data_IF_537231922449
#
_entry.id   IF_537231922449
#
_cell.length_a   1.000
_cell.length_b   1.000
_cell.length_c   1.000
_cell.angle_alpha   90.00
_cell.angle_beta   90.00
_cell.angle_gamma   90.00
#
_symmetry.space_group_name_H-M   'P 1'
#
loop_
_entity.id
_entity.type
_entity.pdbx_description
1 polymer ?
#
# COMPACT_ATOMS: atom_id res chain seq x y z
N UNK A 1 -25.30 -15.56 5.28
CA UNK A 1 -26.57 -14.28 5.38
C UNK A 1 -26.60 -13.39 4.73
N UNK A 2 -25.27 -12.90 4.95
CA UNK A 2 -25.31 -11.22 4.79
C UNK A 2 -24.61 -11.40 3.16
N UNK A 3 -23.82 -12.14 2.93
CA UNK A 3 -23.36 -12.33 1.95
C UNK A 3 -23.98 -12.59 0.52
N UNK A 4 -24.90 -13.71 0.90
CA UNK A 4 -25.52 -14.13 0.42
C UNK A 4 -27.60 -13.05 -0.37
N UNK A 5 -27.26 -12.01 0.52
CA UNK A 5 -28.13 -11.02 0.44
C UNK A 5 -27.58 -10.36 -0.33
N UNK A 6 -26.46 -9.91 -0.54
CA UNK A 6 -25.74 -8.88 -1.49
C UNK A 6 -25.86 -9.35 -2.85
N UNK A 7 -25.15 -10.89 -3.05
CA UNK A 7 -25.13 -11.74 -4.39
C UNK A 7 -26.84 -11.89 -5.24
N UNK A 8 -27.78 -11.95 -4.44
CA UNK A 8 -29.36 -11.64 -4.70
C UNK A 8 -29.86 -10.81 -5.05
N UNK A 9 -28.81 -9.67 -4.03
CA UNK A 9 -29.41 -7.94 -5.15
C UNK A 9 -28.78 -7.98 -5.93
N UNK A 10 -27.42 -8.64 -5.76
CA UNK A 10 -26.82 -8.08 -7.43
C UNK A 10 -26.92 -8.53 -8.74
N UNK A 11 -27.50 -9.84 -8.49
CA UNK A 11 -28.39 -10.57 -8.96
C UNK A 11 -29.46 -10.44 -9.64
N UNK A 12 -29.97 -9.97 -8.93
CA UNK A 12 -31.55 -9.22 -9.24
C UNK A 12 -31.42 -7.40 -9.61
N UNK A 13 -30.04 -6.76 -10.06
CA UNK A 13 -30.46 -5.88 -9.82
C UNK A 13 -31.06 -4.55 -9.00
N UNK A 14 -31.26 -5.30 -7.71
CA UNK A 14 -32.12 -4.66 -6.30
C UNK A 14 -31.10 -3.94 -5.70
N UNK A 15 -31.98 -2.81 -5.48
CA UNK A 15 -30.95 -1.84 -4.38
C UNK A 15 -31.15 -2.83 -2.86
N UNK A 16 -29.66 -2.43 -2.58
CA UNK A 16 -29.95 -3.30 -1.14
C UNK A 16 -30.11 -1.67 -0.11
N UNK A 17 -30.93 -2.92 0.82
CA UNK A 17 -31.53 -1.84 2.19
C UNK A 17 -30.67 -0.96 2.86
N UNK A 18 -31.20 0.37 3.03
CA UNK A 18 -30.28 1.34 3.57
C UNK A 18 -29.44 1.01 4.79
N UNK A 19 -29.71 -0.03 5.52
CA UNK A 19 -29.37 -0.51 6.93
C UNK A 19 -28.20 -1.26 7.22
N UNK A 20 -28.64 -2.29 5.68
CA UNK A 20 -27.38 -2.93 5.30
C UNK A 20 -26.42 -2.62 5.25
N UNK A 21 -26.54 -1.75 3.64
CA UNK A 21 -25.65 -0.78 2.57
C UNK A 21 -24.61 -0.06 4.02
N UNK A 22 -25.64 0.86 5.04
CA UNK A 22 -24.34 1.79 6.12
C UNK A 22 -23.64 0.50 7.04
N UNK A 23 -24.42 -0.44 6.95
CA UNK A 23 -23.52 -1.61 8.14
C UNK A 23 -22.07 -1.94 7.06
N UNK A 24 -22.36 -2.47 5.77
CA UNK A 24 -21.71 -2.95 4.95
C UNK A 24 -20.29 -1.43 4.29
N UNK A 25 -20.80 -0.60 4.56
CA UNK A 25 -20.03 1.05 4.41
C UNK A 25 -18.98 0.84 5.86
N UNK A 26 -19.48 0.97 6.37
CA UNK A 26 -18.55 0.88 7.68
C UNK A 26 -18.03 -0.36 8.17
N UNK A 27 -18.09 -1.69 7.57
CA UNK A 27 -16.93 -2.54 7.51
C UNK A 27 -15.84 -2.23 6.37
N UNK A 28 -15.98 -1.74 5.27
CA UNK A 28 -15.34 -1.40 4.72
C UNK A 28 -14.30 -0.37 4.35
N UNK A 29 -14.82 0.42 5.32
CA UNK A 29 -13.80 1.91 6.19
C UNK A 29 -13.01 0.59 6.99
N UNK A 30 -13.60 0.12 8.31
CA UNK A 30 -12.71 -0.59 9.25
C UNK A 30 -11.61 -1.52 8.30
N UNK A 31 -12.20 -2.35 6.99
CA UNK A 31 -11.34 -2.72 6.31
C UNK A 31 -9.92 -2.08 5.45
N UNK A 32 -10.26 -1.16 5.17
CA UNK A 32 -9.55 0.24 4.53
C UNK A 32 -8.25 0.68 5.21
N UNK A 33 -8.90 1.11 6.78
CA UNK A 33 -7.96 1.43 7.64
C UNK A 33 -7.26 0.40 8.15
N UNK A 34 -7.22 -0.96 8.47
CA UNK A 34 -6.49 -2.04 9.51
C UNK A 34 -6.12 -2.84 7.99
N UNK A 35 -6.47 -2.68 6.93
CA UNK A 35 -5.65 -2.98 5.97
C UNK A 35 -5.73 -4.78 6.23
N UNK A 36 -5.13 -5.51 5.57
CA UNK A 36 -4.37 -7.34 5.50
C UNK A 36 -3.27 -7.56 6.17
N UNK A 37 -2.63 -6.73 6.91
CA UNK A 37 -1.36 -7.45 8.02
C UNK A 37 -2.00 -8.19 8.98
N UNK A 38 -1.47 -9.52 9.28
CA UNK A 38 -2.11 -10.07 10.44
C UNK A 38 -1.52 -10.18 11.33
N UNK A 39 -1.09 -9.38 11.56
CA UNK A 39 -0.89 -8.61 12.72
C UNK A 39 -1.87 -7.70 13.43
N UNK A 40 -2.01 -6.72 12.53
CA UNK A 40 -2.76 -5.47 12.43
C UNK A 40 -3.97 -6.31 12.60
N UNK A 41 -4.76 -7.19 11.87
CA UNK A 41 -6.27 -7.80 11.65
C UNK A 41 -6.13 -8.49 13.47
N UNK A 42 -5.28 -8.83 13.17
CA UNK A 42 -5.31 -9.71 15.11
C UNK A 42 -5.41 -8.99 16.22
N UNK A 43 -4.81 -7.44 15.93
CA UNK A 43 -4.91 -6.80 16.84
C UNK A 43 -6.46 -5.99 17.09
N UNK A 44 -6.48 -5.56 15.94
CA UNK A 44 -8.28 -4.89 15.80
C UNK A 44 -9.24 -5.96 15.91
N UNK A 45 -9.34 -7.28 15.79
CA UNK A 45 -9.75 -8.55 15.69
C UNK A 45 -10.39 -8.41 17.51
N UNK A 46 -9.50 -8.46 18.31
CA UNK A 46 -9.19 -8.56 19.81
C UNK A 46 -9.41 -7.28 21.11
N UNK A 47 -9.02 -6.11 20.19
CA UNK A 47 -8.94 -5.10 20.62
C UNK A 47 -10.10 -3.81 20.28
N UNK A 48 -10.48 -3.99 19.08
CA UNK A 48 -11.20 -2.88 18.65
C UNK A 48 -10.92 -1.32 18.62
N UNK A 49 -9.42 -1.00 18.74
CA UNK A 49 -8.73 -0.31 19.08
C UNK A 49 -7.87 0.03 17.79
N UNK A 50 -8.22 1.43 16.82
CA UNK A 50 -7.58 1.47 15.60
C UNK A 50 -5.97 2.11 15.74
N UNK A 51 -5.86 2.87 16.90
CA UNK A 51 -4.60 3.54 17.18
C UNK A 51 -3.47 2.38 17.51
N UNK A 52 -3.94 1.60 18.42
CA UNK A 52 -2.77 0.42 18.50
C UNK A 52 -2.81 -0.41 16.94
N UNK A 53 -3.75 -0.16 16.05
CA UNK A 53 -3.57 -0.95 14.82
C UNK A 53 -2.29 0.22 13.98
N UNK A 54 -2.84 1.34 13.92
CA UNK A 54 -1.78 2.57 13.18
C UNK A 54 -0.45 2.51 13.64
N UNK A 55 -0.12 1.97 15.28
CA UNK A 55 0.88 1.79 15.94
C UNK A 55 1.71 0.41 15.00
N UNK A 56 0.82 -0.40 14.83
CA UNK A 56 1.58 -1.50 14.17
C UNK A 56 2.11 -1.37 12.99
N UNK A 57 1.29 -0.76 11.89
CA UNK A 57 1.05 -0.43 10.73
C UNK A 57 2.89 0.59 10.76
N UNK A 58 2.93 1.43 11.23
CA UNK A 58 3.77 2.45 11.37
C UNK A 58 5.39 1.76 11.93
N UNK A 59 4.98 0.58 12.97
CA UNK A 59 6.24 0.02 12.95
C UNK A 59 6.36 -1.05 11.64
N UNK A 60 5.81 -1.79 11.04
CA UNK A 60 6.15 -2.50 9.98
C UNK A 60 6.65 -1.41 8.82
N UNK A 61 6.47 -0.89 8.71
CA UNK A 61 6.81 0.59 7.68
C UNK A 61 7.76 1.14 7.82
N UNK A 62 8.30 1.17 9.51
CA UNK A 62 9.93 1.35 9.45
C UNK A 62 10.81 0.39 10.09
N UNK A 63 10.57 -0.85 10.30
CA UNK A 63 11.05 -1.73 9.89
C UNK A 63 11.20 -2.34 8.41
N UNK A 64 10.15 -2.22 7.58
CA UNK A 64 10.52 -2.49 5.95
C UNK A 64 11.65 -1.46 5.89
N UNK A 65 11.58 0.02 5.71
CA UNK A 65 12.54 0.84 5.64
C UNK A 65 13.77 0.80 6.38
N UNK A 66 13.80 -0.05 6.85
CA UNK A 66 15.63 -0.40 7.76
C UNK A 66 16.26 -0.92 7.19
N UNK A 67 15.22 -2.63 6.38
CA UNK A 67 15.59 -3.63 6.05
C UNK A 67 16.19 -3.29 4.36
N UNK A 68 15.51 -2.58 3.86
CA UNK A 68 15.44 -2.26 2.77
C UNK A 68 16.46 -1.52 2.07
N UNK A 69 16.90 -0.69 3.14
CA UNK A 69 18.63 -0.13 2.71
C UNK A 69 19.47 -0.66 3.89
N UNK A 70 19.23 -1.82 4.53
CA UNK A 70 20.02 -2.44 5.13
C UNK A 70 21.44 -3.84 3.90
N UNK A 71 20.44 -3.70 2.96
CA UNK A 71 20.90 -4.40 1.73
C UNK A 71 21.46 -3.84 0.66
N UNK A 72 21.10 -2.41 0.51
CA UNK A 72 21.71 -1.87 -0.42
C UNK A 72 23.11 -1.04 -0.45
N UNK A 73 23.49 -1.06 -1.64
CA UNK A 73 24.83 -0.34 -1.63
C UNK A 73 25.12 0.89 -0.92
N UNK A 74 25.74 1.52 -0.21
CA UNK A 74 26.21 2.85 0.74
C UNK A 74 25.78 4.04 0.03
N UNK A 75 25.94 4.47 -1.43
CA UNK A 75 25.59 5.39 -2.08
C UNK A 75 24.86 5.37 -2.17
N UNK A 76 23.46 4.52 -2.86
CA UNK A 76 21.90 4.34 -3.54
C UNK A 76 21.24 4.05 -2.10
N UNK A 77 21.40 4.47 -0.81
CA UNK A 77 20.75 4.54 0.23
C UNK A 77 19.81 5.91 0.65
N UNK A 78 20.27 6.41 0.36
CA UNK A 78 19.45 7.67 0.81
C UNK A 78 18.60 7.81 -0.61
N UNK A 79 18.93 7.10 -1.42
CA UNK A 79 18.16 7.63 -2.93
C UNK A 79 16.83 6.63 -2.83
N UNK A 80 17.22 5.47 -2.27
CA UNK A 80 16.06 4.36 -2.13
C UNK A 80 15.49 4.86 -1.13
N UNK A 81 15.57 5.54 -0.24
CA UNK A 81 14.40 5.78 0.84
C UNK A 81 13.83 6.90 0.53
N UNK A 82 14.68 8.37 -0.14
CA UNK A 82 14.16 8.95 -0.70
C UNK A 82 12.83 9.01 -2.06
N UNK A 83 13.03 7.65 -2.74
CA UNK A 83 12.26 7.38 -3.95
C UNK A 83 10.85 6.59 -2.76
N UNK A 84 10.93 5.50 -1.45
CA UNK A 84 9.96 5.09 -1.20
C UNK A 84 9.17 5.74 -0.17
N UNK A 85 9.72 7.09 0.41
CA UNK A 85 9.00 8.09 1.06
C UNK A 85 8.35 9.14 0.44
N UNK A 86 8.61 9.22 -0.85
CA UNK A 86 7.65 9.57 -2.00
C UNK A 86 6.35 9.35 -2.54
N UNK A 87 6.52 7.41 -2.09
CA UNK A 87 5.40 6.43 -2.91
C UNK A 87 4.35 7.32 -2.08
N UNK A 88 3.38 7.73 -1.39
CA UNK A 88 2.42 8.06 -0.23
C UNK A 88 2.07 9.32 -0.93
N UNK A 89 3.00 10.12 -1.83
CA UNK A 89 2.32 11.33 -2.17
C UNK A 89 2.24 11.27 -3.83
N UNK A 90 2.68 9.92 -4.78
CA UNK A 90 2.91 9.53 -5.47
C UNK A 90 1.02 9.26 -5.89
N UNK A 91 1.17 7.96 -5.45
CA UNK A 91 -0.32 7.57 -5.66
C UNK A 91 -1.45 8.46 -5.14
N UNK A 92 -1.53 9.21 -4.13
CA UNK A 92 -2.12 10.23 -4.06
C UNK A 92 -3.26 11.34 -5.08
N UNK A 93 -2.06 11.48 -6.09
CA UNK A 93 -2.20 12.16 -7.18
C UNK A 93 -3.56 11.55 -8.07
N UNK A 94 -4.23 12.00 -8.96
CA UNK A 94 -5.77 11.81 -9.91
C UNK A 94 -4.45 10.95 -11.03
N UNK A 95 -3.21 11.36 -11.43
CA UNK A 95 -2.14 10.77 -12.51
C UNK A 95 -1.25 9.74 -11.50
N UNK A 96 -1.47 8.67 -11.68
CA UNK A 96 -0.68 7.74 -11.34
C UNK A 96 0.77 7.32 -11.88
N UNK A 97 1.11 7.74 -12.42
CA UNK A 97 2.72 7.85 -13.24
C UNK A 97 3.41 8.68 -12.07
N UNK A 98 4.79 7.67 -12.06
CA UNK A 98 5.69 8.20 -10.92
C UNK A 98 6.17 9.28 -11.57
N UNK A 99 6.71 10.36 -10.87
CA UNK A 99 7.53 11.35 -11.08
C UNK A 99 8.43 11.67 -10.30
N UNK A 100 9.63 11.65 -11.41
CA UNK A 100 10.97 12.52 -10.12
C UNK A 100 11.02 13.13 -9.59
N UNK A 101 10.42 14.54 -10.09
CA UNK A 101 10.73 15.73 -9.57
C UNK A 101 9.49 15.52 -8.29
N UNK A 102 9.07 14.92 -8.07
CA UNK A 102 8.60 14.37 -6.55
C UNK A 102 9.23 14.10 -6.01
N UNK A 103 10.02 13.11 -5.86
CA UNK A 103 10.90 12.96 -5.15
C UNK A 103 11.92 14.13 -4.33
N UNK A 104 12.34 14.46 -5.35
CA UNK A 104 13.40 16.18 -5.12
C UNK A 104 13.19 16.37 -6.34
N UNK A 105 12.99 18.09 -5.63
CA UNK A 105 12.79 19.08 -6.61
C UNK A 105 13.77 18.92 -7.30
N UNK A 106 14.13 19.10 -8.65
CA UNK A 106 14.90 18.86 -9.79
C UNK A 106 15.36 17.36 -10.25
N UNK A 107 15.30 16.37 -9.55
CA UNK A 107 14.69 14.87 -9.84
C UNK A 107 14.89 14.35 -11.20
N UNK A 108 15.81 13.67 -11.65
CA UNK A 108 15.65 13.48 -12.97
C UNK A 108 15.79 11.77 -12.98
N UNK A 109 15.05 10.94 -14.04
CA UNK A 109 14.85 9.52 -13.49
C UNK A 109 16.11 9.01 -13.91
N UNK A 110 17.74 9.36 -14.79
CA UNK A 110 18.41 8.86 -14.71
C UNK A 110 19.45 8.44 -13.45
N UNK A 111 18.90 9.66 -12.48
CA UNK A 111 19.33 9.70 -10.89
C UNK A 111 18.21 8.57 -9.90
N UNK A 112 17.23 8.44 -10.30
CA UNK A 112 16.97 7.15 -9.54
C UNK A 112 16.16 5.99 -10.04
N UNK A 113 16.28 5.98 -11.57
CA UNK A 113 15.86 4.39 -12.23
C UNK A 113 16.44 3.10 -11.11
N UNK A 114 17.47 3.31 -11.14
CA UNK A 114 17.96 2.23 -10.05
C UNK A 114 17.24 2.08 -8.68
N UNK A 115 17.11 2.83 -8.34
CA UNK A 115 16.89 3.38 -6.41
C UNK A 115 15.57 2.40 -6.94
N UNK A 116 14.32 2.95 -7.74
CA UNK A 116 13.37 2.64 -7.84
C UNK A 116 13.37 1.51 -8.03
N UNK A 117 14.30 0.49 -9.20
CA UNK A 117 14.49 -0.74 -9.79
C UNK A 117 14.90 -1.40 -8.24
N UNK A 118 15.48 -1.22 -7.85
CA UNK A 118 15.44 -1.57 -6.35
C UNK A 118 14.74 -2.17 -5.40
N UNK A 119 13.81 -1.22 -5.15
CA UNK A 119 12.80 -0.83 -4.26
C UNK A 119 12.02 -1.87 -5.21
N UNK A 120 11.74 -2.45 -6.24
CA UNK A 120 10.88 -3.47 -6.96
C UNK A 120 11.30 -4.41 -6.85
N UNK A 121 12.57 -4.91 -6.82
CA UNK A 121 13.53 -5.98 -6.86
C UNK A 121 13.45 -6.47 -5.36
N UNK A 122 13.58 -5.41 -4.24
CA UNK A 122 13.57 -6.12 -3.20
C UNK A 122 11.82 -6.61 -2.39
N UNK A 123 11.14 -5.86 -3.10
CA UNK A 123 9.66 -6.49 -2.60
C UNK A 123 9.40 -7.72 -3.14
N UNK A 124 9.56 -7.58 -4.38
CA UNK A 124 10.02 -9.34 -5.18
C UNK A 124 10.23 -10.52 -4.72
N UNK A 125 11.91 -9.91 -4.13
CA UNK A 125 12.34 -10.94 -3.51
C UNK A 125 12.08 -11.56 -2.10
N UNK A 126 11.66 -10.60 -1.21
CA UNK A 126 11.21 -11.03 -0.12
C UNK A 126 10.12 -11.33 0.31
N UNK A 127 8.92 -11.15 -1.22
CA UNK A 127 7.75 -12.38 -0.94
C UNK A 127 6.83 -11.74 0.29
N UNK A 128 7.31 -10.52 1.02
CA UNK A 128 6.93 -10.34 2.29
C UNK A 128 5.92 -8.71 1.87
N UNK A 129 4.84 -9.04 2.29
CA UNK A 129 3.75 -8.40 2.94
C UNK A 129 3.28 -6.81 2.19
N UNK A 130 3.38 -6.55 1.13
CA UNK A 130 3.40 -5.46 0.25
C UNK A 130 2.63 -5.79 -0.84
N UNK A 131 2.88 -7.55 -1.29
CA UNK A 131 2.38 -7.96 -2.28
C UNK A 131 0.73 -7.98 -1.76
N UNK A 132 0.00 -7.96 -0.61
CA UNK A 132 -0.58 -8.40 -0.09
C UNK A 132 -1.45 -7.11 0.05
N UNK A 133 -0.63 -5.78 0.35
CA UNK A 133 -1.14 -4.86 0.19
C UNK A 133 -1.10 -3.72 -0.91
N UNK A 134 -2.27 -3.25 -1.44
CA UNK A 134 -2.80 -2.59 -2.80
C UNK A 134 -1.59 -1.64 -3.40
N UNK A 135 -0.65 -1.87 -2.56
CA UNK A 135 0.37 -0.54 -2.81
C UNK A 135 1.38 -1.25 -3.66
N UNK A 136 1.21 -2.20 -3.94
CA UNK A 136 2.97 -2.99 -4.87
C UNK A 136 2.13 -3.66 -6.36
N UNK A 137 1.04 -3.43 -6.80
CA UNK A 137 0.11 -3.64 -7.53
C UNK A 137 0.38 -2.36 -8.30
N UNK A 138 0.25 -1.62 -8.22
CA UNK A 138 0.47 -0.25 -8.93
C UNK A 138 1.70 0.24 -8.85
N UNK A 139 2.87 0.00 -8.48
CA UNK A 139 3.92 0.20 -8.52
C UNK A 139 5.07 -0.33 -9.51
N UNK A 140 4.24 -1.57 -9.51
CA UNK A 140 5.12 -2.52 -10.72
C UNK A 140 4.30 -2.10 -12.29
N UNK A 141 3.14 -1.45 -11.92
CA UNK A 141 2.61 -0.75 -13.43
C UNK A 141 3.45 0.42 -13.65
N UNK A 142 4.13 0.96 -13.51
CA UNK A 142 5.11 1.83 -12.99
C UNK A 142 6.45 1.24 -13.60
N UNK A 143 6.89 0.41 -13.29
CA UNK A 143 8.17 0.27 -13.90
C UNK A 143 8.12 -0.38 -15.49
N UNK A 144 7.02 -1.22 -15.80
CA UNK A 144 6.67 -1.76 -17.08
C UNK A 144 6.72 -0.48 -17.82
N UNK A 145 6.57 0.44 -17.38
CA UNK A 145 6.10 2.06 -18.62
C UNK A 145 7.28 2.68 -18.67
N UNK A 146 8.49 1.73 -18.42
CA UNK A 146 10.08 2.03 -18.72
C UNK A 146 10.71 1.50 -19.32
N UNK A 147 10.24 0.31 -20.10
CA UNK A 147 10.53 -0.56 -20.93
C UNK A 147 10.17 -0.11 -22.60
#
# INVERSE_FOLDING_TARGET
>A
MHIDYLRQSLDNEAPVDASIHARFRELLHQYVIVGGMPEAVTVFLNTRQIGKVLSIQRRIVDEYKADMVKYALLADKPKIRECFESIPSQLSREYKKFTFSTVRPGGRGRDYVGSLQWIVFFDHYNNFYLNKCIFVGRLLVVADAYE
#
